data_IF_245465919323
#
_entry.id   IF_245465919323
#
_cell.length_a   1.000
_cell.length_b   1.000
_cell.length_c   1.000
_cell.angle_alpha   90.00
_cell.angle_beta   90.00
_cell.angle_gamma   90.00
#
_symmetry.space_group_name_H-M   'P 1'
#
loop_
_entity.id
_entity.type
_entity.pdbx_description
1 polymer ?
#
# COMPACT_ATOMS: atom_id res chain seq x y z
N UNK A 1 39.95 47.74 -4.88
CA UNK A 1 39.33 48.09 -5.46
C UNK A 1 37.75 47.55 -5.00
N UNK A 2 36.76 48.79 -4.08
CA UNK A 2 36.03 48.99 -4.05
C UNK A 2 34.85 48.13 -4.62
N UNK A 3 33.45 47.74 -4.55
CA UNK A 3 32.58 47.22 -4.83
C UNK A 3 31.09 47.52 -4.40
N UNK A 4 30.15 48.85 -4.44
CA UNK A 4 29.21 49.42 -4.11
C UNK A 4 27.74 48.75 -3.67
N UNK A 5 27.43 48.93 -2.63
CA UNK A 5 26.23 48.38 -1.71
C UNK A 5 25.43 49.00 -2.90
N UNK A 6 24.16 48.64 -3.02
CA UNK A 6 23.13 48.92 -3.37
C UNK A 6 21.85 48.99 -2.40
N UNK A 7 21.18 49.44 -1.83
CA UNK A 7 20.33 48.83 -1.09
C UNK A 7 19.22 49.82 -1.64
N UNK A 8 17.66 49.06 -1.52
CA UNK A 8 16.94 50.23 -2.31
C UNK A 8 15.21 49.80 -1.44
N UNK A 9 15.03 50.67 -0.74
CA UNK A 9 13.60 50.08 -0.19
C UNK A 9 12.09 50.29 -1.10
N UNK A 10 11.46 49.39 -0.67
CA UNK A 10 10.52 49.03 -1.84
C UNK A 10 9.31 49.77 -1.07
N UNK A 11 8.58 50.72 -1.17
CA UNK A 11 7.68 51.37 -1.01
C UNK A 11 6.02 50.40 -1.01
N UNK A 12 5.82 50.33 0.11
CA UNK A 12 4.51 49.61 0.25
C UNK A 12 3.41 50.81 0.69
N UNK A 13 2.35 51.18 -0.35
CA UNK A 13 2.00 52.32 -0.42
C UNK A 13 0.70 51.96 -1.28
N UNK A 14 -0.09 50.99 -1.54
CA UNK A 14 -1.69 50.34 -2.37
C UNK A 14 -2.04 49.50 -2.06
N UNK A 15 -3.26 48.83 -1.31
CA UNK A 15 -4.36 48.08 -1.60
C UNK A 15 -5.70 48.32 -1.22
N UNK A 16 -5.88 47.88 -2.70
CA UNK A 16 -7.44 48.08 -3.14
C UNK A 16 -8.40 47.60 -2.14
N UNK A 17 -9.34 48.11 -0.90
CA UNK A 17 -10.16 47.86 -0.26
C UNK A 17 -11.06 46.80 -1.10
N UNK A 18 -11.24 45.41 -0.60
CA UNK A 18 -12.63 44.62 -1.50
C UNK A 18 -13.52 45.23 -1.03
N UNK A 19 -14.78 45.28 -0.98
CA UNK A 19 -15.97 44.89 -0.63
C UNK A 19 -16.59 43.89 0.11
N UNK A 20 -16.98 44.47 1.39
CA UNK A 20 -17.36 43.36 2.17
C UNK A 20 -18.74 42.08 2.04
N UNK A 21 -18.70 41.42 1.87
CA UNK A 21 -19.83 40.60 1.87
C UNK A 21 -21.16 40.76 2.80
N UNK A 22 -22.47 41.01 2.45
CA UNK A 22 -23.46 41.24 3.27
C UNK A 22 -23.78 40.06 3.91
N UNK A 23 -23.86 40.00 5.23
CA UNK A 23 -24.12 38.74 5.90
C UNK A 23 -25.70 39.19 6.15
N UNK A 24 -26.67 37.93 5.54
CA UNK A 24 -27.86 37.31 5.73
C UNK A 24 -27.82 35.88 5.50
N UNK A 25 -27.71 34.87 6.23
CA UNK A 25 -27.86 33.91 6.67
C UNK A 25 -29.31 33.49 6.16
N UNK A 26 -30.19 32.55 4.65
CA UNK A 26 -31.31 31.92 4.72
C UNK A 26 -31.80 31.31 5.84
N UNK A 27 -32.96 32.02 6.50
CA UNK A 27 -34.06 30.92 7.36
C UNK A 27 -33.91 29.59 7.55
N UNK A 28 -33.48 29.08 8.63
CA UNK A 28 -33.72 27.22 8.77
C UNK A 28 -35.15 26.77 8.84
N UNK A 29 -35.83 26.14 8.17
CA UNK A 29 -37.38 25.42 8.37
C UNK A 29 -36.63 24.41 8.98
N UNK A 30 -37.82 24.28 10.05
CA UNK A 30 -37.81 23.27 10.68
C UNK A 30 -38.17 21.38 10.07
N UNK A 31 -37.32 21.05 9.80
CA UNK A 31 -38.06 19.21 9.43
C UNK A 31 -38.96 18.29 10.16
N UNK A 32 -39.67 18.48 9.81
CA UNK A 32 -40.96 17.72 10.62
C UNK A 32 -40.55 16.39 10.50
N UNK A 33 -40.66 15.77 11.89
CA UNK A 33 -40.12 14.72 12.77
C UNK A 33 -41.61 13.56 12.26
N UNK A 34 -41.47 12.89 11.45
CA UNK A 34 -42.17 11.51 11.46
C UNK A 34 -41.65 10.48 11.74
N UNK A 35 -42.08 9.86 12.66
CA UNK A 35 -42.08 8.73 13.55
C UNK A 35 -42.27 7.89 12.78
N UNK A 36 -41.81 6.38 12.31
CA UNK A 36 -42.51 4.91 12.05
C UNK A 36 -42.85 4.41 13.19
N UNK A 37 -43.32 3.63 13.64
CA UNK A 37 -43.62 2.53 14.75
C UNK A 37 -42.95 1.37 14.97
N UNK A 38 -42.67 1.07 16.07
CA UNK A 38 -42.31 -0.29 16.38
C UNK A 38 -43.03 -1.11 15.48
N UNK A 39 -42.43 -2.48 14.75
CA UNK A 39 -42.91 -3.42 14.93
C UNK A 39 -42.41 -4.51 14.93
N UNK A 40 -42.32 -5.59 15.84
CA UNK A 40 -41.31 -6.62 16.14
C UNK A 40 -42.21 -7.38 15.77
N UNK A 41 -40.85 -8.66 14.67
CA UNK A 41 -41.03 -9.46 14.06
C UNK A 41 -39.52 -10.28 14.06
N UNK A 42 -40.01 -11.10 14.90
CA UNK A 42 -38.61 -12.07 14.36
C UNK A 42 -38.50 -12.69 13.37
N UNK A 43 -37.61 -12.44 12.34
CA UNK A 43 -37.40 -12.94 11.26
C UNK A 43 -35.86 -13.35 11.02
N UNK A 44 -35.64 -14.49 11.00
CA UNK A 44 -34.81 -15.40 10.55
C UNK A 44 -33.26 -14.46 10.01
N UNK A 45 -32.06 -14.56 10.37
CA UNK A 45 -30.80 -13.96 10.22
C UNK A 45 -30.94 -13.81 8.20
N UNK A 46 -30.11 -13.04 8.18
CA UNK A 46 -30.33 -12.75 6.52
C UNK A 46 -28.87 -13.54 6.42
N UNK A 47 -28.89 -14.98 5.26
CA UNK A 47 -27.66 -15.58 4.89
C UNK A 47 -27.01 -14.38 4.22
N UNK A 48 -26.25 -13.90 4.39
CA UNK A 48 -25.24 -13.18 3.75
C UNK A 48 -25.14 -13.68 2.27
N UNK A 49 -25.34 -12.81 1.42
CA UNK A 49 -25.84 -13.53 -0.32
C UNK A 49 -23.97 -12.64 0.07
N UNK A 50 -23.27 -13.96 -0.44
CA UNK A 50 -21.76 -13.61 -1.20
C UNK A 50 -22.24 -13.24 -2.18
N UNK A 51 -21.88 -12.30 -2.14
CA UNK A 51 -22.05 -10.55 -3.41
C UNK A 51 -21.03 -11.44 -4.57
N UNK A 52 -21.55 -11.64 -5.28
CA UNK A 52 -20.74 -12.18 -6.64
C UNK A 52 -19.61 -11.31 -7.11
N UNK A 53 -18.39 -11.83 -6.67
CA UNK A 53 -17.43 -10.51 -6.54
C UNK A 53 -17.17 -10.42 -8.07
N UNK A 54 -17.07 -9.42 -8.63
CA UNK A 54 -16.25 -8.94 -9.87
C UNK A 54 -15.00 -9.81 -9.83
N UNK A 55 -15.02 -10.75 -10.80
CA UNK A 55 -13.70 -11.18 -10.79
C UNK A 55 -13.06 -10.46 -11.54
N UNK A 56 -12.18 -10.26 -11.05
CA UNK A 56 -10.63 -9.31 -11.35
C UNK A 56 -10.16 -9.88 -12.36
N UNK A 57 -10.47 -9.76 -13.60
CA UNK A 57 -9.86 -10.11 -14.61
C UNK A 57 -8.21 -9.56 -15.03
N UNK A 58 -7.24 -10.01 -14.87
CA UNK A 58 -6.39 -9.34 -15.54
C UNK A 58 -5.84 -8.60 -16.65
N UNK A 59 -5.59 -7.28 -16.83
CA UNK A 59 -5.43 -6.99 -17.80
C UNK A 59 -4.42 -8.22 -18.97
N UNK A 60 -4.89 -7.59 -20.48
CA UNK A 60 -4.49 -8.38 -21.32
C UNK A 60 -3.13 -8.11 -21.71
N UNK A 61 -2.23 -8.01 -20.58
CA UNK A 61 -0.49 -7.88 -20.85
C UNK A 61 0.03 -9.29 -20.79
N UNK A 62 1.68 -9.12 -20.89
CA UNK A 62 2.62 -10.52 -21.19
C UNK A 62 3.17 -10.59 -19.36
N UNK A 63 2.53 -11.75 -19.25
CA UNK A 63 3.27 -12.14 -17.83
C UNK A 63 4.41 -12.15 -17.61
N UNK A 64 5.65 -11.45 -16.97
CA UNK A 64 6.52 -11.86 -16.59
C UNK A 64 7.04 -12.26 -15.01
N UNK A 65 8.33 -13.19 -14.84
CA UNK A 65 8.71 -13.20 -13.26
C UNK A 65 10.12 -12.37 -13.18
N UNK A 66 10.34 -11.41 -13.39
CA UNK A 66 11.37 -10.49 -13.22
C UNK A 66 11.12 -9.22 -14.33
N UNK A 67 10.74 -7.82 -12.89
CA UNK A 67 10.90 -6.73 -13.73
C UNK A 67 11.85 -6.03 -12.70
N UNK A 68 12.94 -5.14 -13.55
CA UNK A 68 13.24 -4.30 -12.46
C UNK A 68 13.84 -2.56 -13.11
N UNK A 69 13.28 -1.63 -12.15
CA UNK A 69 13.64 -0.71 -12.95
C UNK A 69 13.93 0.42 -11.98
N UNK A 70 15.58 1.27 -12.32
CA UNK A 70 16.30 1.81 -11.58
C UNK A 70 16.63 3.27 -11.75
N UNK A 71 15.99 4.27 -11.94
CA UNK A 71 16.06 5.31 -12.41
C UNK A 71 16.72 6.35 -11.06
N UNK A 72 18.09 6.92 -11.08
CA UNK A 72 18.61 8.39 -10.52
C UNK A 72 18.07 9.19 -11.01
N UNK A 73 18.14 9.86 -12.19
CA UNK A 73 17.53 10.97 -12.75
C UNK A 73 16.37 11.38 -12.70
N UNK A 74 15.09 10.85 -11.59
CA UNK A 74 13.99 11.29 -11.80
C UNK A 74 13.04 10.01 -12.94
N UNK A 75 11.81 10.67 -12.89
CA UNK A 75 11.25 9.94 -14.46
C UNK A 75 10.26 8.74 -13.59
N UNK A 76 8.58 9.26 -13.31
CA UNK A 76 7.38 8.59 -13.07
C UNK A 76 7.37 7.00 -13.81
N UNK A 77 7.23 6.21 -12.67
CA UNK A 77 7.03 4.85 -13.64
C UNK A 77 5.58 4.81 -13.15
N UNK A 78 4.73 3.96 -13.99
CA UNK A 78 3.38 3.96 -13.50
C UNK A 78 3.07 2.50 -14.96
N UNK A 79 1.39 2.60 -14.70
CA UNK A 79 0.79 1.46 -15.67
C UNK A 79 0.77 -0.08 -14.58
N UNK A 80 0.22 -1.11 -15.21
CA UNK A 80 0.17 -2.49 -14.60
C UNK A 80 0.96 -3.27 -15.14
N UNK A 81 1.19 -4.38 -14.23
CA UNK A 81 2.06 -5.11 -14.42
C UNK A 81 1.55 -6.68 -13.93
N UNK A 82 1.98 -7.56 -14.78
CA UNK A 82 1.53 -9.58 -14.58
C UNK A 82 2.38 -10.17 -13.98
N UNK A 83 3.05 -10.59 -12.74
CA UNK A 83 3.87 -11.02 -12.36
C UNK A 83 3.55 -12.98 -12.95
N UNK A 84 4.19 -13.07 -12.93
CA UNK A 84 4.26 -15.01 -13.04
C UNK A 84 5.69 -15.18 -12.58
N UNK A 85 5.18 -15.93 -11.63
CA UNK A 85 6.89 -16.65 -10.94
C UNK A 85 7.02 -18.37 -11.53
N UNK A 86 6.27 -18.48 -12.29
CA UNK A 86 6.46 -20.19 -13.11
C UNK A 86 6.85 -19.47 -14.31
N UNK A 87 7.25 -18.83 -14.79
CA UNK A 87 7.95 -18.09 -16.06
C UNK A 87 9.29 -18.30 -15.88
N UNK A 88 10.22 -18.56 -16.76
CA UNK A 88 11.49 -19.12 -16.91
C UNK A 88 12.07 -17.90 -17.63
N UNK A 89 13.28 -16.86 -17.01
CA UNK A 89 14.10 -16.26 -17.43
C UNK A 89 15.31 -16.49 -17.93
N UNK A 90 15.68 -16.46 -19.15
CA UNK A 90 17.48 -16.50 -19.71
C UNK A 90 18.02 -16.00 -18.41
N UNK A 91 19.20 -16.76 -18.12
CA UNK A 91 20.30 -16.21 -17.30
C UNK A 91 21.12 -14.81 -17.42
N UNK A 92 21.27 -14.84 -18.70
CA UNK A 92 21.71 -13.41 -19.42
C UNK A 92 21.34 -12.35 -19.56
N UNK A 93 19.55 -12.56 -19.55
CA UNK A 93 19.19 -11.44 -19.46
C UNK A 93 18.58 -10.42 -17.72
N UNK A 94 19.25 -11.18 -17.15
CA UNK A 94 19.06 -11.49 -15.84
C UNK A 94 19.93 -10.25 -15.14
N UNK A 95 19.44 -9.18 -13.99
CA UNK A 95 20.72 -8.55 -13.62
C UNK A 95 21.47 -9.00 -12.82
N UNK A 96 22.61 -9.13 -12.72
CA UNK A 96 23.60 -9.69 -12.04
C UNK A 96 23.26 -9.16 -10.21
N UNK A 97 23.33 -10.00 -8.99
CA UNK A 97 23.18 -9.67 -8.01
C UNK A 97 24.27 -9.57 -7.32
N UNK A 98 24.00 -8.65 -6.58
CA UNK A 98 24.80 -8.26 -5.15
C UNK A 98 25.83 -8.88 -4.67
N UNK A 99 27.46 -9.14 -4.66
CA UNK A 99 28.02 -9.75 -4.17
C UNK A 99 27.46 -10.28 -2.52
N UNK A 100 27.47 -11.41 -2.71
CA UNK A 100 26.97 -12.21 -1.07
C UNK A 100 25.49 -12.55 -1.43
N UNK A 101 24.65 -12.11 -2.52
CA UNK A 101 23.13 -12.64 -2.73
C UNK A 101 22.99 -13.37 -3.50
N UNK A 102 22.29 -14.95 -3.01
CA UNK A 102 21.57 -15.94 -3.77
C UNK A 102 20.29 -15.68 -4.99
N UNK A 103 20.46 -16.25 -5.87
CA UNK A 103 19.02 -16.45 -6.97
C UNK A 103 17.97 -16.75 -5.85
N UNK A 104 17.76 -17.27 -4.90
CA UNK A 104 16.80 -17.26 -4.17
C UNK A 104 16.31 -16.09 -3.70
N UNK A 105 17.20 -14.49 -3.76
CA UNK A 105 16.92 -13.08 -2.94
C UNK A 105 16.61 -12.30 -4.03
N UNK A 106 16.52 -13.15 -5.07
CA UNK A 106 16.45 -11.71 -6.51
C UNK A 106 14.57 -11.87 -6.26
N UNK A 107 14.28 -10.57 -6.37
CA UNK A 107 12.99 -9.99 -6.63
C UNK A 107 12.06 -10.47 -7.45
N UNK A 108 10.69 -10.31 -8.17
CA UNK A 108 10.38 -10.42 -9.08
C UNK A 108 10.06 -9.27 -9.32
N UNK A 109 9.58 -8.34 -8.49
CA UNK A 109 9.62 -6.73 -9.06
C UNK A 109 10.24 -5.76 -8.02
N UNK A 110 11.45 -4.92 -8.78
CA UNK A 110 12.18 -3.98 -7.90
C UNK A 110 12.11 -2.66 -8.61
N UNK A 111 11.07 -1.96 -8.15
CA UNK A 111 11.18 -0.65 -8.57
C UNK A 111 12.05 0.49 -7.46
N UNK A 112 12.68 1.00 -8.29
CA UNK A 112 13.40 2.39 -7.66
C UNK A 112 14.12 3.27 -8.23
N UNK A 113 13.14 4.58 -7.73
CA UNK A 113 12.71 5.55 -8.58
C UNK A 113 12.75 6.89 -7.02
N UNK A 114 13.68 6.85 -6.26
CA UNK A 114 13.56 7.50 -4.91
C UNK A 114 13.44 9.05 -4.81
N UNK A 115 13.34 10.15 -6.31
CA UNK A 115 13.19 11.11 -6.55
C UNK A 115 11.80 11.57 -7.33
N UNK A 116 11.41 10.25 -7.73
CA UNK A 116 9.73 10.65 -8.54
C UNK A 116 8.58 9.66 -7.93
N UNK A 117 7.62 9.90 -8.65
CA UNK A 117 6.25 8.96 -8.43
C UNK A 117 6.18 7.28 -8.70
N UNK A 118 5.77 6.82 -8.11
CA UNK A 118 5.35 5.35 -8.78
C UNK A 118 3.83 5.07 -8.44
N UNK A 119 3.26 4.69 -9.50
CA UNK A 119 1.96 4.79 -9.41
C UNK A 119 1.29 3.08 -10.31
N UNK A 120 1.45 2.17 -9.17
CA UNK A 120 1.21 0.91 -10.48
C UNK A 120 0.39 0.22 -9.77
N UNK A 121 -0.10 -0.70 -10.64
CA UNK A 121 -1.03 -2.20 -10.62
C UNK A 121 -0.26 -3.59 -10.52
N UNK A 122 -0.18 -4.21 -9.64
CA UNK A 122 0.56 -5.76 -9.69
C UNK A 122 -0.39 -6.70 -9.87
N UNK A 123 -0.52 -7.48 -10.71
CA UNK A 123 -1.20 -8.94 -10.55
C UNK A 123 -0.14 -9.72 -10.48
N UNK A 124 -0.35 -10.95 -9.35
CA UNK A 124 0.20 -11.53 -9.25
C UNK A 124 -0.81 -13.23 -9.82
N UNK A 125 0.07 -13.61 -11.00
CA UNK A 125 -0.75 -15.16 -11.29
C UNK A 125 -0.09 -16.29 -10.81
N UNK A 126 -1.01 -17.20 -10.64
CA UNK A 126 -1.05 -18.63 -10.54
C UNK A 126 -1.31 -19.61 -11.55
N UNK A 127 -0.61 -19.59 -12.32
CA UNK A 127 -0.82 -20.47 -13.87
C UNK A 127 -0.95 -21.95 -13.45
N UNK A 128 -0.54 -22.39 -12.36
CA UNK A 128 -0.63 -24.11 -11.96
C UNK A 128 -2.30 -24.25 -11.35
N UNK A 129 -2.53 -23.05 -11.15
CA UNK A 129 -3.86 -22.73 -10.32
C UNK A 129 -5.02 -22.60 -12.10
N UNK A 130 -4.79 -22.27 -12.66
CA UNK A 130 -5.38 -21.90 -13.70
C UNK A 130 -5.74 -22.97 -14.54
N UNK A 131 -4.39 -23.76 -15.27
CA UNK A 131 -4.07 -24.78 -15.58
C UNK A 131 -5.19 -25.97 -15.06
N UNK A 132 -4.75 -26.53 -14.47
CA UNK A 132 -5.85 -26.80 -13.38
C UNK A 132 -7.45 -26.64 -13.16
N UNK A 133 -7.79 -25.62 -12.81
CA UNK A 133 -9.24 -25.11 -13.61
C UNK A 133 -9.58 -24.92 -15.13
N UNK A 134 -8.63 -25.59 -15.69
CA UNK A 134 -9.08 -25.21 -17.28
C UNK A 134 -8.88 -26.91 -17.96
N UNK A 135 -8.16 -27.70 -17.36
CA UNK A 135 -8.11 -29.13 -18.06
C UNK A 135 -9.30 -29.60 -17.00
N UNK A 136 -10.98 -29.82 -18.00
CA UNK A 136 -11.79 -30.14 -17.55
C UNK A 136 -11.30 -32.09 -18.20
N UNK A 137 -9.96 -32.21 -18.39
CA UNK A 137 -9.63 -33.49 -17.41
C UNK A 137 -10.29 -34.12 -16.17
N UNK A 138 -10.65 -35.53 -15.66
CA UNK A 138 -11.22 -36.34 -15.13
C UNK A 138 -10.66 -35.73 -13.64
N UNK A 139 -11.00 -35.76 -12.55
CA UNK A 139 -10.40 -34.91 -11.24
C UNK A 139 -9.10 -36.57 -11.30
N UNK A 140 -7.95 -36.57 -11.03
CA UNK A 140 -7.31 -37.68 -10.23
C UNK A 140 -7.52 -37.77 -9.21
N UNK A 141 -7.93 -39.29 -9.35
CA UNK A 141 -8.55 -39.71 -8.08
C UNK A 141 -7.74 -39.38 -6.66
N UNK A 142 -8.25 -39.20 -5.06
CA UNK A 142 -7.53 -39.03 -4.33
C UNK A 142 -6.71 -39.80 -4.00
N UNK A 143 -5.64 -39.89 -4.11
CA UNK A 143 -4.35 -40.99 -3.68
C UNK A 143 -4.04 -39.67 -2.31
N UNK A 144 -4.47 -40.51 -1.34
CA UNK A 144 -4.42 -40.36 -0.09
C UNK A 144 -3.18 -39.77 0.46
N UNK A 145 -2.54 -39.52 0.16
CA UNK A 145 -0.95 -38.76 0.95
C UNK A 145 -0.96 -37.13 0.04
N UNK A 146 -2.29 -36.13 0.69
CA UNK A 146 -1.30 -34.77 0.65
C UNK A 146 -0.36 -34.81 2.15
N UNK A 147 0.92 -35.06 1.16
CA UNK A 147 1.98 -34.64 1.42
C UNK A 147 2.04 -32.95 1.67
N UNK A 148 2.56 -32.64 2.53
CA UNK A 148 2.52 -30.76 3.59
C UNK A 148 3.38 -30.48 2.47
N UNK A 149 3.11 -29.62 1.05
CA UNK A 149 3.98 -28.94 0.39
C UNK A 149 4.82 -28.11 1.10
N UNK A 150 6.36 -28.67 0.97
CA UNK A 150 7.55 -28.05 1.44
C UNK A 150 7.46 -26.99 1.02
N UNK A 151 6.76 -25.51 1.19
CA UNK A 151 7.27 -24.43 0.15
C UNK A 151 8.49 -24.11 0.17
N UNK A 152 8.67 -24.17 -1.44
CA UNK A 152 10.01 -24.29 -1.82
C UNK A 152 10.39 -22.50 -1.76
N UNK A 153 11.25 -21.67 -1.57
CA UNK A 153 12.11 -20.80 -1.14
C UNK A 153 11.88 -19.94 -2.75
N UNK A 154 11.24 -20.88 -3.61
CA UNK A 154 10.63 -20.02 -4.77
C UNK A 154 9.44 -19.76 -4.98
N UNK A 155 8.38 -20.24 -4.45
CA UNK A 155 7.17 -19.98 -4.38
C UNK A 155 6.45 -18.88 -3.60
N UNK A 156 7.43 -18.19 -3.06
CA UNK A 156 7.23 -16.67 -2.59
C UNK A 156 7.81 -15.49 -3.53
N UNK A 157 6.61 -15.02 -3.93
CA UNK A 157 6.65 -13.68 -4.47
C UNK A 157 7.24 -12.48 -3.97
N UNK A 158 8.15 -11.78 -4.22
CA UNK A 158 8.86 -10.92 -3.77
C UNK A 158 8.97 -9.60 -4.34
N UNK A 159 8.26 -8.43 -3.90
CA UNK A 159 8.39 -7.00 -4.66
C UNK A 159 8.53 -6.17 -3.33
N UNK A 160 9.71 -5.27 -4.36
CA UNK A 160 10.27 -4.05 -3.90
C UNK A 160 10.02 -2.95 -4.76
N UNK A 161 9.39 -2.40 -4.05
CA UNK A 161 9.04 -0.72 -4.41
C UNK A 161 9.46 0.42 -3.72
N UNK A 162 10.42 1.56 -4.49
CA UNK A 162 10.87 2.59 -3.74
C UNK A 162 10.24 3.69 -5.06
N UNK A 163 9.65 4.92 -4.33
CA UNK A 163 9.31 5.71 -5.05
C UNK A 163 9.30 7.25 -3.91
N UNK A 164 9.39 8.67 -4.64
CA UNK A 164 9.00 9.57 -3.55
C UNK A 164 7.68 9.84 -2.94
N UNK A 165 6.84 9.54 -4.06
CA UNK A 165 5.16 9.09 -3.95
C UNK A 165 4.91 7.83 -4.81
N UNK A 166 4.57 7.08 -3.34
CA UNK A 166 4.17 5.50 -3.77
C UNK A 166 2.59 5.38 -3.93
N UNK A 167 2.02 4.46 -4.95
CA UNK A 167 0.54 4.37 -4.83
C UNK A 167 0.86 3.02 -5.36
N UNK A 168 1.01 2.20 -4.91
CA UNK A 168 0.62 0.50 -5.01
C UNK A 168 -0.29 -0.04 -4.97
N UNK A 169 -1.39 -0.68 -6.08
CA UNK A 169 -2.21 -1.56 -5.55
C UNK A 169 -1.87 -3.17 -6.23
N UNK A 170 -2.20 -3.93 -5.31
CA UNK A 170 -2.06 -5.42 -5.14
C UNK A 170 -3.24 -6.25 -5.47
N UNK A 171 -3.51 -6.76 -6.83
CA UNK A 171 -4.15 -7.23 -7.18
C UNK A 171 -4.32 -8.81 -6.93
N UNK A 172 -5.33 -9.86 -6.90
CA UNK A 172 -5.42 -11.00 -6.59
C UNK A 172 -4.24 -11.94 -6.75
N UNK A 173 -3.94 -12.53 -5.89
CA UNK A 173 -3.04 -13.39 -5.86
C UNK A 173 -3.10 -15.08 -6.19
N UNK A 174 -3.93 -15.43 -6.38
CA UNK A 174 -4.60 -17.06 -7.13
C UNK A 174 -3.81 -17.79 -5.86
N UNK A 175 -3.65 -17.09 -4.60
CA UNK A 175 -3.42 -18.05 -3.43
C UNK A 175 -2.03 -18.06 -3.60
N UNK A 176 -0.92 -17.39 -3.98
CA UNK A 176 0.37 -17.17 -4.02
C UNK A 176 1.09 -16.70 -2.65
N UNK A 177 2.43 -16.80 -2.28
CA UNK A 177 2.48 -15.95 -1.27
C UNK A 177 3.56 -14.96 -1.78
N UNK A 178 3.28 -13.77 -1.21
CA UNK A 178 3.79 -12.31 -1.36
C UNK A 178 4.72 -11.72 -0.57
N UNK A 179 6.05 -11.70 -0.82
CA UNK A 179 6.69 -10.56 0.31
C UNK A 179 7.08 -9.70 -0.58
N UNK A 180 6.55 -8.62 0.47
CA UNK A 180 5.88 -7.17 -0.10
C UNK A 180 6.73 -6.11 0.30
N UNK A 181 7.80 -5.14 -0.16
CA UNK A 181 8.15 -3.86 0.67
C UNK A 181 8.00 -3.02 -0.36
N UNK A 182 7.09 -1.70 0.45
CA UNK A 182 6.75 -0.17 -0.36
C UNK A 182 7.58 0.32 0.59
N UNK A 183 8.62 1.33 -0.29
CA UNK A 183 9.20 2.18 0.68
C UNK A 183 9.22 3.35 -0.35
N UNK A 184 8.52 4.61 0.28
CA UNK A 184 7.48 5.56 -0.32
C UNK A 184 8.43 6.96 0.67
N UNK A 185 8.96 8.26 0.19
CA UNK A 185 10.19 8.86 0.89
C UNK A 185 8.98 10.76 1.34
N UNK A 186 7.58 10.32 0.81
CA UNK A 186 7.14 11.78 0.92
C UNK A 186 5.10 11.22 1.71
N UNK A 187 4.96 9.95 0.58
CA UNK A 187 3.07 9.60 0.62
C UNK A 187 3.42 8.24 0.28
N UNK A 188 2.47 7.68 0.88
CA UNK A 188 2.26 5.79 0.19
C UNK A 188 1.21 5.59 0.35
N UNK A 189 0.83 4.96 -0.70
CA UNK A 189 -0.82 4.53 -0.46
C UNK A 189 -0.52 3.20 -0.78
N UNK A 190 -1.40 2.21 -0.36
CA UNK A 190 -0.91 0.56 -1.25
C UNK A 190 -2.63 0.05 -0.58
N UNK A 191 -3.11 -0.33 -1.71
CA UNK A 191 -4.38 -0.94 -2.02
C UNK A 191 -3.88 -2.60 -1.76
N UNK A 192 -4.42 -3.36 -1.05
CA UNK A 192 -4.53 -5.25 -0.97
C UNK A 192 -5.79 -5.90 -1.15
N UNK A 193 -5.56 -6.99 -1.80
CA UNK A 193 -6.40 -7.35 -2.45
C UNK A 193 -7.44 -8.00 -0.60
N UNK A 194 -8.74 -8.13 -0.81
CA UNK A 194 -9.61 -8.54 -0.02
C UNK A 194 -8.99 -9.74 0.78
N UNK A 195 -8.66 -10.86 -0.22
CA UNK A 195 -7.79 -12.03 0.16
C UNK A 195 -6.57 -12.65 0.94
N UNK A 196 -5.90 -11.24 0.99
CA UNK A 196 -4.53 -10.63 1.77
C UNK A 196 -4.74 -11.26 3.17
N UNK A 197 -4.34 -12.16 3.71
CA UNK A 197 -4.07 -12.75 5.65
C UNK A 197 -2.44 -12.84 5.79
N UNK A 198 -2.19 -11.70 6.46
CA UNK A 198 -1.02 -11.78 6.82
C UNK A 198 -0.34 -10.49 8.04
N UNK A 199 0.57 -10.47 8.38
CA UNK A 199 1.36 -9.46 9.56
C UNK A 199 1.71 -8.30 8.06
N UNK A 200 1.15 -7.10 8.74
CA UNK A 200 1.48 -5.82 8.47
C UNK A 200 2.39 -5.27 9.13
N UNK A 201 3.64 -4.63 8.72
CA UNK A 201 4.68 -3.77 9.39
C UNK A 201 4.86 -2.67 8.70
N UNK A 202 4.49 -1.24 9.63
CA UNK A 202 4.27 0.22 9.13
C UNK A 202 6.00 0.86 9.78
N UNK A 203 6.63 1.26 9.26
CA UNK A 203 7.14 2.55 9.86
C UNK A 203 7.15 3.78 9.05
N UNK A 204 6.89 4.53 9.74
CA UNK A 204 6.51 6.19 9.43
C UNK A 204 7.09 7.11 10.00
N UNK A 205 7.35 8.11 9.79
CA UNK A 205 8.30 9.33 10.32
C UNK A 205 7.29 10.57 10.50
N UNK A 206 6.08 10.82 11.65
CA UNK A 206 5.50 11.97 11.91
C UNK A 206 4.09 11.93 12.16
N UNK A 207 3.30 11.07 11.46
CA UNK A 207 1.60 10.82 11.25
C UNK A 207 1.50 9.36 11.37
N UNK A 208 1.07 8.99 12.16
CA UNK A 208 0.06 7.66 12.29
C UNK A 208 -0.59 6.83 11.38
N UNK A 209 -0.09 5.65 10.52
CA UNK A 209 -0.85 5.13 9.43
C UNK A 209 -1.83 5.68 9.50
N UNK A 210 -2.80 5.24 8.29
CA UNK A 210 -4.00 4.77 8.36
C UNK A 210 -4.53 4.20 7.92
N UNK A 211 -5.91 3.37 8.12
CA UNK A 211 -6.36 2.05 7.84
C UNK A 211 -7.58 2.97 6.66
N UNK A 212 -8.24 2.66 5.87
CA UNK A 212 -9.78 2.75 5.26
C UNK A 212 -10.33 1.78 6.73
N UNK A 213 -11.72 2.76 6.66
CA UNK A 213 -12.80 1.95 7.29
C UNK A 213 -12.77 0.44 7.35
N UNK A 214 -13.47 0.11 6.10
CA UNK A 214 -13.66 -1.48 5.73
C UNK A 214 -12.26 -2.08 6.17
N UNK A 215 -11.06 -1.90 5.92
CA UNK A 215 -10.05 -2.76 6.32
C UNK A 215 -9.70 -2.85 7.65
N UNK A 216 -9.95 -1.46 8.24
CA UNK A 216 -9.61 -1.24 9.63
C UNK A 216 -10.60 -2.28 10.72
N UNK A 217 -11.77 -2.89 10.38
CA UNK A 217 -12.38 -4.08 10.67
C UNK A 217 -11.33 -5.26 10.98
N UNK A 218 -10.57 -5.39 9.79
CA UNK A 218 -10.48 -6.99 10.07
C UNK A 218 -8.66 -6.80 10.45
N UNK A 219 -7.91 -5.59 11.08
CA UNK A 219 -6.81 -5.52 11.22
C UNK A 219 -6.83 -5.41 13.11
N UNK A 220 -5.77 -6.48 12.85
CA UNK A 220 -5.35 -6.89 14.56
C UNK A 220 -3.74 -6.04 14.97
N UNK A 221 -4.30 -5.42 16.28
CA UNK A 221 -2.66 -4.19 16.34
C UNK A 221 -2.11 -5.12 17.40
N UNK A 222 -0.65 -5.39 17.24
CA UNK A 222 -0.17 -6.13 18.35
C UNK A 222 0.78 -5.15 19.08
N UNK A 223 1.63 -4.39 18.35
CA UNK A 223 2.89 -3.38 18.56
C UNK A 223 2.33 -1.77 18.06
N UNK A 224 2.95 -1.26 19.04
CA UNK A 224 3.09 0.43 18.26
C UNK A 224 3.58 0.96 19.46
N UNK A 225 4.55 1.70 18.11
CA UNK A 225 5.58 2.08 19.72
C UNK A 225 5.87 3.50 19.22
N UNK A 226 6.46 4.29 19.50
CA UNK A 226 6.92 5.92 19.40
C UNK A 226 8.61 6.16 19.52
N UNK A 227 9.06 5.07 20.15
CA UNK A 227 10.45 5.15 20.38
C UNK A 227 10.90 5.25 18.99
N UNK A 228 12.06 6.29 18.79
CA UNK A 228 12.93 7.02 18.04
C UNK A 228 13.76 5.73 17.43
N UNK A 229 13.58 4.57 17.05
CA UNK A 229 14.50 3.36 16.69
C UNK A 229 14.28 3.49 15.32
N UNK A 230 15.72 3.49 14.72
CA UNK A 230 16.11 3.61 13.61
C UNK A 230 15.44 4.58 12.45
N UNK A 231 15.25 5.79 12.71
CA UNK A 231 14.83 6.75 12.01
C UNK A 231 13.86 7.29 11.60
N UNK A 232 12.75 6.19 12.23
CA UNK A 232 11.49 6.03 12.28
C UNK A 232 10.61 6.62 13.61
N UNK A 233 9.59 7.25 13.72
CA UNK A 233 9.19 8.00 14.41
C UNK A 233 8.05 6.44 15.08
N UNK A 234 7.46 6.58 14.36
CA UNK A 234 6.00 5.27 14.62
C UNK A 234 6.78 3.95 14.22
N UNK A 235 6.49 3.25 14.78
CA UNK A 235 6.46 1.35 14.38
C UNK A 235 5.19 0.60 14.35
N UNK A 236 4.70 -0.09 13.89
CA UNK A 236 3.09 -0.55 13.78
C UNK A 236 3.18 -2.02 13.20
N UNK A 237 3.12 -2.96 14.08
CA UNK A 237 2.92 -4.02 13.94
C UNK A 237 1.56 -4.57 14.12
N UNK A 238 1.14 -5.19 13.06
CA UNK A 238 -0.71 -5.41 12.88
C UNK A 238 -0.22 -7.04 12.15
N UNK A 239 -1.84 -7.40 12.10
CA UNK A 239 -2.10 -8.56 11.28
C UNK A 239 -3.29 -8.51 10.60
N UNK A 240 -3.23 -8.53 9.45
CA UNK A 240 -4.61 -8.58 8.50
C UNK A 240 -5.37 -10.09 8.37
N UNK A 241 -6.82 -10.07 8.97
CA UNK A 241 -7.81 -11.15 8.86
C UNK A 241 -7.80 -11.67 10.64
N UNK A 242 -8.19 -13.20 10.04
CA UNK A 242 -8.40 -14.05 11.32
C UNK A 242 -6.97 -14.28 12.08
N UNK A 243 -6.48 -13.67 13.27
CA UNK A 243 -5.11 -13.82 14.14
C UNK A 243 -5.87 -15.15 15.48
N UNK A 244 -5.38 -16.43 15.01
CA UNK A 244 -5.41 -17.41 15.95
C UNK A 244 -6.28 -18.89 15.67
N UNK A 245 -6.84 -18.78 14.49
CA UNK A 245 -7.28 -20.17 13.66
C UNK A 245 -6.36 -21.15 13.24
N UNK A 246 -4.95 -20.62 13.00
CA UNK A 246 -4.58 -21.48 12.20
C UNK A 246 -2.87 -22.01 12.80
N UNK A 247 -2.10 -21.34 13.98
CA UNK A 247 -0.99 -20.92 14.38
C UNK A 247 -0.65 -21.73 15.26
N UNK A 248 0.07 -22.99 15.66
CA UNK A 248 0.77 -23.55 17.02
C UNK A 248 1.96 -22.95 17.63
N UNK A 249 1.93 -22.42 18.80
CA UNK A 249 3.20 -21.91 19.29
C UNK A 249 4.04 -22.52 19.13
N UNK A 250 5.65 -21.70 18.87
CA UNK A 250 6.25 -21.29 17.76
C UNK A 250 6.08 -20.77 16.68
N UNK A 251 5.04 -20.75 15.70
CA UNK A 251 5.69 -20.71 14.44
C UNK A 251 5.48 -19.62 13.73
N UNK A 252 7.27 -19.74 13.19
CA UNK A 252 7.78 -19.13 11.88
C UNK A 252 6.42 -18.82 10.87
N UNK A 253 6.11 -17.44 10.64
CA UNK A 253 4.48 -17.51 10.11
C UNK A 253 5.75 -17.77 8.11
N UNK A 254 4.96 -18.17 7.85
CA UNK A 254 5.01 -19.41 6.15
C UNK A 254 4.34 -17.95 5.41
N UNK A 255 3.36 -17.77 5.38
CA UNK A 255 2.18 -16.72 4.76
C UNK A 255 2.90 -15.35 4.33
N UNK A 256 2.06 -14.45 3.64
CA UNK A 256 2.33 -13.62 2.67
C UNK A 256 2.61 -12.52 4.01
N UNK A 257 3.47 -11.63 3.92
CA UNK A 257 4.07 -10.80 4.34
C UNK A 257 4.11 -9.20 3.84
N UNK A 258 3.64 -8.14 4.53
CA UNK A 258 3.85 -6.61 3.70
C UNK A 258 4.10 -6.01 5.22
N UNK A 259 5.76 -5.07 4.37
CA UNK A 259 6.20 -3.91 5.20
C UNK A 259 6.29 -2.69 4.18
N UNK A 260 5.98 -1.84 5.03
CA UNK A 260 5.73 -0.58 4.75
C UNK A 260 6.23 0.50 5.50
N UNK A 261 7.60 1.04 4.78
CA UNK A 261 8.35 1.97 5.42
C UNK A 261 8.34 3.50 4.50
N UNK A 262 7.52 4.30 4.96
CA UNK A 262 7.35 5.54 4.78
C UNK A 262 7.28 6.63 5.95
N UNK A 263 8.86 7.62 5.43
CA UNK A 263 8.85 8.98 6.71
C UNK A 263 7.59 9.72 7.04
N UNK A 264 6.82 9.75 5.45
CA UNK A 264 5.46 10.73 5.44
C UNK A 264 3.80 9.77 5.00
N UNK A 265 2.94 10.52 5.28
CA UNK A 265 1.74 9.71 5.03
C UNK A 265 1.58 8.43 4.75
N UNK A 266 0.73 7.18 5.41
CA UNK A 266 0.45 6.59 5.03
C UNK A 266 -0.92 6.04 5.06
N UNK A 267 -1.17 5.56 3.92
CA UNK A 267 -2.73 5.14 3.92
C UNK A 267 -3.10 3.79 3.03
N UNK A 268 -3.69 2.66 4.02
CA UNK A 268 -3.62 1.25 3.64
C UNK A 268 -5.09 1.40 3.33
N UNK A 269 -6.18 0.28 2.51
CA UNK A 269 -6.47 0.23 2.07
C UNK A 269 -7.31 -0.72 1.13
N UNK A 270 -8.46 -1.82 0.84
CA UNK A 270 -8.61 -2.65 0.31
C UNK A 270 -8.92 -1.88 -1.40
N UNK A 271 -8.48 -2.88 -2.36
CA UNK A 271 -8.09 -2.91 -3.92
C UNK A 271 -9.50 -2.19 -4.58
N UNK A 272 -10.57 -2.89 -4.09
CA UNK A 272 -11.87 -2.71 -4.41
C UNK A 272 -12.59 -1.00 -4.00
N UNK A 273 -11.60 -0.34 -2.90
CA UNK A 273 -12.23 1.12 -2.70
C UNK A 273 -11.36 1.93 -3.23
N UNK A 274 -12.35 2.79 -2.86
CA UNK A 274 -12.23 4.20 -3.83
C UNK A 274 -10.79 4.62 -3.29
N UNK A 275 -9.72 4.80 -4.11
CA UNK A 275 -8.35 5.27 -3.49
C UNK A 275 -8.74 6.54 -2.68
N UNK A 276 -8.30 7.04 -1.52
CA UNK A 276 -8.31 8.54 -0.89
C UNK A 276 -8.10 9.60 -2.13
N UNK A 277 -9.62 10.63 -1.70
CA UNK A 277 -8.30 12.23 -2.82
C UNK A 277 -6.94 12.53 -2.66
N UNK A 278 -5.93 12.08 -3.40
CA UNK A 278 -4.87 12.50 -4.01
C UNK A 278 -4.50 13.77 -2.70
N UNK A 279 -2.97 13.69 -2.37
CA UNK A 279 -3.18 14.53 -1.25
C UNK A 279 -2.78 16.13 -2.14
N UNK A 280 -3.50 16.97 -1.56
CA UNK A 280 -3.21 18.02 -2.04
C UNK A 280 -2.12 18.68 -1.34
N UNK A 281 -1.74 19.63 -3.09
CA UNK A 281 -0.56 20.15 -2.71
C UNK A 281 -0.41 21.03 -1.62
N UNK A 282 -1.23 21.68 -0.51
CA UNK A 282 -1.00 22.18 0.59
C UNK A 282 -0.78 21.15 1.69
N UNK A 283 -1.36 20.17 1.35
CA UNK A 283 -1.02 19.57 2.39
C UNK A 283 0.20 18.72 2.69
N UNK A 284 0.73 19.05 1.60
CA UNK A 284 2.39 18.17 1.37
C UNK A 284 3.17 19.59 1.74
N UNK A 285 2.91 20.66 1.25
CA UNK A 285 3.45 21.87 1.82
C UNK A 285 3.73 21.83 3.49
N UNK A 286 2.45 21.92 3.97
CA UNK A 286 2.23 21.89 5.90
C UNK A 286 3.29 20.95 5.83
N UNK A 287 2.95 19.41 5.55
CA UNK A 287 3.75 18.45 5.65
C UNK A 287 5.29 18.88 5.90
N UNK A 288 5.75 19.80 4.43
CA UNK A 288 6.90 20.27 4.86
C UNK A 288 7.69 21.32 5.83
N UNK A 289 6.66 21.95 5.94
CA UNK A 289 7.16 22.99 7.01
C UNK A 289 7.00 22.14 8.33
N UNK A 290 6.31 20.97 8.15
CA UNK A 290 6.18 20.83 9.88
C UNK A 290 7.71 19.81 10.11
N UNK A 291 7.60 19.33 8.94
CA UNK A 291 9.50 18.65 9.07
C UNK A 291 10.70 19.58 9.15
N UNK A 292 10.24 20.46 9.22
CA UNK A 292 11.28 22.19 9.39
C UNK A 292 11.15 22.54 10.80
N UNK A 293 11.14 21.54 11.72
CA UNK A 293 11.19 21.91 13.26
C UNK A 293 12.22 23.40 13.64
N UNK A 294 11.72 24.16 14.53
CA UNK A 294 12.87 25.45 14.70
C UNK A 294 14.12 24.42 14.88
N UNK A 295 15.24 24.96 14.38
CA UNK A 295 16.75 24.66 15.28
C UNK A 295 16.04 25.77 16.86
N UNK A 296 16.20 25.22 17.49
CA UNK A 296 16.35 25.66 19.13
C UNK A 296 17.87 26.06 18.83
N UNK A 297 18.14 27.30 18.82
CA UNK A 297 19.78 27.85 18.59
C UNK A 297 20.45 27.16 19.82
N UNK A 298 21.32 26.14 19.90
CA UNK A 298 21.77 25.77 21.25
C UNK A 298 22.92 26.97 22.01
N UNK A 299 21.68 27.19 23.04
CA UNK A 299 21.91 28.55 24.45
C UNK A 299 23.56 27.85 24.78
N UNK A 300 24.43 28.83 24.52
CA UNK A 300 25.70 28.45 24.47
C UNK A 300 26.15 29.36 25.66
#
# INVERSE_FOLDING_TARGET
>A
MAVDSYDSPVDESKVPLLPTPSSNPPPYQPASTSTPSTSAASGSCPTCSAGSGLKHVAPPLLPCNYYAVRRKGGGKVGGSMVIDPSASIPGHLLMPLPKGKKESDRENLAIAVPYDAVDIDVWICDRAAEEAKSSKVLPPEPSSSRQRATVSAQDVVRINVEGLTTQLRLHDMGGRLCDLTVKGHSATRLALPRSFRGPLTLYTNGTAPEFSPALRVNVTMFYEDDAHKHHCKYVRKCFIGEYGAEQPDPPKWTGSTVDVISPGSTYIYYEDEQPPPPFTRWEMFLHKLASFGPETPDAS
#
